data_IF_659458002696
#
_entry.id   IF_659458002696
#
_cell.length_a   1.000
_cell.length_b   1.000
_cell.length_c   1.000
_cell.angle_alpha   90.00
_cell.angle_beta   90.00
_cell.angle_gamma   90.00
#
_symmetry.space_group_name_H-M   'P 1'
#
loop_
_entity.id
_entity.type
_entity.pdbx_description
1 polymer ?
#
# COMPACT_ATOMS: atom_id res chain seq x y z
N UNK A 1 6.86 -20.15 -6.07
CA UNK A 1 6.84 -18.55 -5.27
C UNK A 1 6.76 -18.37 -4.44
N UNK A 2 6.52 -18.34 -3.52
CA UNK A 2 5.25 -18.40 -2.63
C UNK A 2 6.31 -17.36 -1.37
N UNK A 3 7.28 -17.83 -0.70
CA UNK A 3 7.66 -17.78 0.53
C UNK A 3 8.45 -16.31 1.23
N UNK A 4 9.21 -15.60 -0.14
CA UNK A 4 9.70 -14.81 -0.42
C UNK A 4 8.75 -13.22 0.42
N UNK A 5 7.36 -13.48 0.04
CA UNK A 5 6.49 -12.44 0.30
C UNK A 5 5.74 -12.60 1.70
N UNK A 6 5.86 -13.93 2.04
CA UNK A 6 5.41 -14.02 3.53
C UNK A 6 6.55 -13.63 4.71
N UNK A 7 7.77 -14.05 4.39
CA UNK A 7 8.59 -13.42 5.60
C UNK A 7 8.95 -11.64 5.53
N UNK A 8 8.47 -11.15 4.20
CA UNK A 8 8.64 -10.05 4.00
C UNK A 8 7.52 -8.99 5.10
N UNK A 9 6.43 -9.38 4.70
CA UNK A 9 5.34 -9.46 5.64
C UNK A 9 4.93 -9.63 7.30
N UNK A 10 5.74 -10.13 7.92
CA UNK A 10 6.07 -10.81 8.80
C UNK A 10 6.84 -10.13 9.71
N UNK A 11 8.21 -9.46 8.89
CA UNK A 11 9.13 -8.78 9.36
C UNK A 11 8.42 -6.91 9.27
N UNK A 12 7.82 -6.69 9.16
CA UNK A 12 6.98 -5.27 8.49
C UNK A 12 5.34 -5.07 9.58
N UNK A 13 5.23 -6.55 10.58
CA UNK A 13 3.92 -6.01 10.94
C UNK A 13 2.51 -6.16 10.25
N UNK A 14 1.24 -5.77 10.96
CA UNK A 14 0.56 -5.50 9.78
C UNK A 14 0.52 -4.55 8.71
N UNK A 15 -0.02 -4.71 7.91
CA UNK A 15 0.02 -4.06 6.84
C UNK A 15 -1.08 -3.48 7.14
N UNK A 16 -1.05 -1.74 6.07
CA UNK A 16 -1.84 -0.52 7.01
C UNK A 16 -3.54 -1.40 5.96
N UNK A 17 -3.34 -1.85 4.73
CA UNK A 17 -4.36 -2.16 3.98
C UNK A 17 -5.17 -3.53 5.00
N UNK A 18 -4.98 -4.05 5.88
CA UNK A 18 -5.15 -5.25 6.34
C UNK A 18 -6.38 -4.57 7.09
N UNK A 19 -7.55 -5.22 7.23
CA UNK A 19 -9.00 -4.72 7.49
C UNK A 19 -9.37 -3.31 7.29
N UNK A 20 -9.02 -2.51 5.49
CA UNK A 20 -9.28 -1.27 5.38
C UNK A 20 -10.63 -1.44 4.88
N UNK A 21 -11.44 -0.95 4.43
CA UNK A 21 -12.81 -0.91 3.78
C UNK A 21 -12.49 -0.75 2.61
N UNK A 22 -11.77 0.48 1.78
CA UNK A 22 -11.22 0.73 1.04
C UNK A 22 -9.96 -0.10 -0.11
N UNK A 23 -10.03 -1.51 0.72
CA UNK A 23 -8.92 -2.29 0.18
C UNK A 23 -9.34 -2.85 -1.06
N UNK A 24 -10.91 -3.28 -1.15
CA UNK A 24 -11.37 -3.97 -2.68
C UNK A 24 -11.01 -2.86 -3.48
N UNK A 25 -11.61 -1.61 -3.72
CA UNK A 25 -12.10 -0.43 -4.76
C UNK A 25 -10.51 0.08 -5.09
N UNK A 26 -9.38 0.42 -4.36
CA UNK A 26 -7.89 0.20 -3.91
C UNK A 26 -7.27 -0.53 -5.05
N UNK A 27 -7.59 -1.94 -5.03
CA UNK A 27 -6.79 -3.09 -5.65
C UNK A 27 -7.49 -2.91 -7.10
N UNK A 28 -8.87 -2.44 -7.30
CA UNK A 28 -9.37 -2.75 -8.47
C UNK A 28 -9.15 -1.80 -9.61
N UNK A 29 -9.49 -0.20 -9.34
CA UNK A 29 -9.61 0.97 -9.69
C UNK A 29 -7.92 1.64 -9.49
N UNK A 30 -6.77 1.14 -8.83
CA UNK A 30 -5.52 1.49 -8.83
C UNK A 30 -5.36 3.10 -8.18
N UNK A 31 -5.92 3.08 -6.61
CA UNK A 31 -5.94 4.11 -6.06
C UNK A 31 -5.21 3.55 -5.16
N UNK A 32 -4.64 4.76 -4.00
CA UNK A 32 -3.77 4.40 -2.90
C UNK A 32 -3.84 5.80 -1.69
N UNK A 33 -3.86 5.69 -0.61
CA UNK A 33 -4.14 6.91 0.37
C UNK A 33 -2.45 7.25 0.83
N UNK A 34 -2.37 8.05 1.48
CA UNK A 34 -1.67 8.56 2.10
C UNK A 34 -0.71 7.46 3.44
N UNK A 35 -1.51 6.85 4.27
CA UNK A 35 -1.35 5.68 5.07
C UNK A 35 -0.17 4.59 4.29
N UNK A 36 -1.12 3.76 3.27
CA UNK A 36 -0.39 2.89 2.10
C UNK A 36 1.27 3.40 1.67
N UNK A 37 1.04 5.07 1.41
CA UNK A 37 2.11 5.93 0.80
C UNK A 37 3.29 5.83 1.84
N UNK A 38 2.98 6.16 2.74
CA UNK A 38 4.14 5.92 4.13
C UNK A 38 4.49 4.64 4.34
N UNK A 39 3.68 3.72 4.27
CA UNK A 39 3.93 2.29 4.89
C UNK A 39 5.05 1.84 3.49
N UNK A 40 4.66 2.38 2.56
CA UNK A 40 5.92 1.57 1.41
C UNK A 40 7.02 2.28 1.31
N UNK A 41 7.15 3.57 1.55
CA UNK A 41 8.41 3.99 1.57
C UNK A 41 9.31 4.00 3.01
N UNK A 42 8.26 3.61 3.80
CA UNK A 42 9.08 3.62 5.45
C UNK A 42 9.15 2.51 6.06
N UNK A 43 8.20 1.48 5.89
CA UNK A 43 7.94 0.07 6.54
C UNK A 43 6.96 0.38 8.15
N UNK A 44 6.63 1.71 8.08
CA UNK A 44 6.13 1.86 9.25
C UNK A 44 4.41 2.29 9.06
N UNK A 45 3.35 2.02 9.77
CA UNK A 45 2.35 2.15 9.89
C UNK A 45 2.66 3.61 11.04
N UNK A 46 1.64 4.60 10.49
CA UNK A 46 1.47 5.88 10.63
C UNK A 46 -0.08 6.19 10.46
N UNK A 47 -0.61 6.50 11.83
CA UNK A 47 -2.14 7.52 11.45
C UNK A 47 -2.01 8.92 10.74
N UNK A 48 -2.68 8.53 9.51
CA UNK A 48 -2.57 9.73 8.08
C UNK A 48 -4.26 9.14 7.37
N UNK A 49 -4.22 10.81 6.66
CA UNK A 49 -5.87 10.47 6.00
C UNK A 49 -6.12 9.57 5.07
N UNK A 50 -6.80 8.53 5.16
CA UNK A 50 -6.74 6.84 4.51
C UNK A 50 -8.64 7.78 2.88
N UNK A 51 -7.87 8.89 2.62
CA UNK A 51 -8.56 9.31 0.98
C UNK A 51 -7.56 8.63 -0.23
N UNK A 52 -8.32 7.67 -1.08
CA UNK A 52 -7.35 6.61 -1.82
C UNK A 52 -7.69 7.74 -3.20
N UNK A 53 -6.49 7.84 -3.67
CA UNK A 53 -6.30 8.66 -4.97
C UNK A 53 -5.44 7.80 -5.94
N UNK A 54 -5.92 8.11 -7.42
CA UNK A 54 -5.22 7.59 -8.55
C UNK A 54 -3.83 8.37 -8.00
N UNK A 55 -3.08 9.55 -7.83
CA UNK A 55 -2.12 10.57 -7.46
C UNK A 55 -1.34 9.62 -7.09
N UNK A 56 -1.39 9.26 -5.89
CA UNK A 56 -0.41 8.93 -5.05
C UNK A 56 -0.93 7.01 -5.34
N UNK A 57 -1.71 6.18 -5.85
CA UNK A 57 -1.16 5.51 -6.77
C UNK A 57 0.24 5.55 -7.69
N UNK A 58 0.19 6.31 -8.55
CA UNK A 58 1.27 6.79 -9.63
C UNK A 58 2.27 6.50 -9.01
N UNK A 59 2.64 7.64 -7.19
CA UNK A 59 3.68 8.54 -7.06
C UNK A 59 4.42 6.59 -6.16
N UNK A 60 3.26 5.65 -6.09
CA UNK A 60 3.99 4.58 -4.94
C UNK A 60 4.27 3.17 -6.39
N UNK A 61 3.30 3.24 -6.91
CA UNK A 61 3.63 2.27 -8.62
C UNK A 61 4.00 2.90 -9.90
N UNK A 62 5.04 3.69 -10.02
CA UNK A 62 5.56 4.53 -10.85
C UNK A 62 5.91 3.44 -12.08
N UNK A 63 4.60 3.89 -13.29
CA UNK A 63 5.30 2.95 -14.63
C UNK A 63 6.64 2.66 -15.09
N UNK A 64 6.97 1.57 -14.42
CA UNK A 64 8.55 1.27 -15.28
C UNK A 64 8.21 1.62 -17.05
N UNK A 65 9.15 2.50 -17.13
CA UNK A 65 9.25 3.20 -19.08
C UNK A 65 10.24 1.95 -18.93
N UNK A 66 9.28 1.44 -20.27
CA UNK A 66 10.57 0.62 -20.49
C UNK A 66 11.38 1.56 -22.08
#
# INVERSE_FOLDING_TARGET
MKAKDEITAALLGPAPCDGCHHRFECGSEKLACQVFQRWANTGRHQELRREPTHKIYRMVFPAVAN
#
